data_IF_562816689132
#
_entry.id   IF_562816689132
#
_cell.length_a   1.000
_cell.length_b   1.000
_cell.length_c   1.000
_cell.angle_alpha   90.00
_cell.angle_beta   90.00
_cell.angle_gamma   90.00
#
_symmetry.space_group_name_H-M   'P 1'
#
loop_
_entity.id
_entity.type
_entity.pdbx_description
1 polymer ?
#
# COMPACT_ATOMS: atom_id res chain seq x y z
N UNK A 1 -10.90 -5.15 -34.86
CA UNK A 1 -9.31 -5.34 -35.61
C UNK A 1 -8.96 -6.47 -35.35
N UNK A 2 -8.86 -7.03 -33.93
CA UNK A 2 -8.33 -8.25 -33.56
C UNK A 2 -9.18 -9.08 -33.98
N UNK A 3 -9.95 -9.06 -34.69
CA UNK A 3 -10.46 -10.38 -35.29
C UNK A 3 -10.95 -10.52 -37.27
N UNK A 4 -9.88 -9.25 -37.51
CA UNK A 4 -9.30 -9.52 -38.81
C UNK A 4 -10.25 -8.41 -39.69
N UNK A 5 -11.10 -7.49 -39.02
CA UNK A 5 -11.96 -6.36 -39.39
C UNK A 5 -10.48 -5.32 -39.61
N UNK A 6 -10.50 -4.57 -40.99
CA UNK A 6 -9.68 -3.09 -41.15
C UNK A 6 -10.12 -2.46 -40.08
N UNK A 7 -8.97 -1.35 -39.90
CA UNK A 7 -9.81 -0.25 -38.94
C UNK A 7 -10.84 0.30 -39.33
N UNK A 8 -10.50 0.85 -40.46
CA UNK A 8 -11.50 1.90 -41.01
C UNK A 8 -13.54 1.32 -41.02
N UNK A 9 -13.26 0.15 -41.00
CA UNK A 9 -14.66 -0.93 -41.14
C UNK A 9 -15.01 -0.65 -39.56
N UNK A 10 -14.01 -1.23 -38.46
CA UNK A 10 -14.07 -1.52 -37.34
C UNK A 10 -14.29 -0.45 -36.80
N UNK A 11 -13.75 1.24 -37.21
CA UNK A 11 -14.22 2.33 -36.77
C UNK A 11 -15.37 2.69 -37.31
N UNK A 12 -16.28 2.25 -38.43
CA UNK A 12 -17.53 2.83 -38.58
C UNK A 12 -18.70 1.99 -37.67
N UNK A 13 -18.75 0.95 -37.69
CA UNK A 13 -18.74 -0.03 -36.98
C UNK A 13 -19.24 0.41 -35.21
N UNK A 14 -18.16 0.59 -34.97
CA UNK A 14 -17.93 1.18 -33.69
C UNK A 14 -18.77 2.89 -33.36
N UNK A 15 -18.89 3.29 -34.17
CA UNK A 15 -19.53 4.83 -34.53
C UNK A 15 -21.02 4.52 -34.37
N UNK A 16 -21.24 3.50 -35.38
CA UNK A 16 -22.77 3.07 -35.46
C UNK A 16 -23.65 2.44 -33.96
N UNK A 17 -22.52 1.70 -33.27
CA UNK A 17 -23.10 1.40 -32.10
C UNK A 17 -23.32 2.35 -31.08
N UNK A 18 -22.19 3.09 -31.04
CA UNK A 18 -22.14 4.59 -29.83
C UNK A 18 -23.56 4.99 -30.18
N UNK A 19 -23.86 5.76 -31.49
CA UNK A 19 -24.99 6.29 -32.27
C UNK A 19 -26.52 5.38 -32.10
N UNK A 20 -26.52 4.16 -32.14
CA UNK A 20 -27.49 3.21 -31.53
C UNK A 20 -28.00 3.78 -30.02
N UNK A 21 -26.83 3.39 -29.40
CA UNK A 21 -26.84 3.21 -27.62
C UNK A 21 -27.26 4.82 -27.31
N UNK A 22 -26.85 6.15 -27.60
CA UNK A 22 -27.21 7.29 -27.66
C UNK A 22 -28.55 7.60 -27.94
N UNK A 23 -28.93 6.63 -29.19
CA UNK A 23 -30.15 6.67 -29.51
C UNK A 23 -31.52 6.27 -28.72
N UNK A 24 -31.37 4.63 -28.16
CA UNK A 24 -31.50 4.22 -27.21
C UNK A 24 -31.67 4.92 -25.31
N UNK A 25 -30.75 6.19 -25.13
CA UNK A 25 -30.79 6.41 -24.10
C UNK A 25 -29.90 5.67 -22.86
N UNK A 26 -29.24 4.28 -23.40
CA UNK A 26 -28.56 3.51 -22.96
C UNK A 26 -26.95 3.34 -22.50
N UNK A 27 -26.18 2.77 -21.99
CA UNK A 27 -24.99 2.68 -21.53
C UNK A 27 -24.69 1.65 -23.37
N UNK A 28 -23.36 2.03 -23.87
CA UNK A 28 -23.20 0.73 -24.76
C UNK A 28 -22.96 -0.51 -24.04
N UNK A 29 -22.35 -0.85 -22.10
CA UNK A 29 -22.21 -1.54 -21.64
C UNK A 29 -23.65 -2.47 -21.48
N UNK A 30 -24.98 -1.89 -21.40
CA UNK A 30 -25.88 -2.49 -21.22
C UNK A 30 -26.65 -3.03 -22.34
N UNK A 31 -26.02 -2.96 -23.62
CA UNK A 31 -26.46 -3.31 -25.00
C UNK A 31 -26.17 -4.88 -24.93
N UNK A 32 -27.10 -5.17 -25.11
CA UNK A 32 -27.42 -7.06 -25.61
C UNK A 32 -26.63 -7.87 -26.58
N UNK A 33 -25.90 -8.79 -26.70
CA UNK A 33 -25.01 -9.60 -27.59
C UNK A 33 -26.07 -9.24 -29.25
N UNK A 34 -27.12 -9.82 -29.23
CA UNK A 34 -27.98 -9.60 -30.35
C UNK A 34 -28.15 -8.07 -30.72
N UNK A 35 -28.07 -7.03 -30.16
CA UNK A 35 -28.04 -5.64 -30.87
C UNK A 35 -26.89 -5.69 -31.05
N UNK A 36 -26.20 -5.89 -30.56
CA UNK A 36 -24.79 -5.54 -30.76
C UNK A 36 -24.34 -6.25 -32.31
N UNK A 37 -24.84 -7.40 -32.31
CA UNK A 37 -24.39 -8.23 -33.69
C UNK A 37 -25.55 -7.92 -34.52
N UNK A 38 -26.45 -6.91 -35.21
CA UNK A 38 -26.82 -6.28 -35.98
C UNK A 38 -25.62 -5.53 -36.56
N UNK A 39 -24.92 -5.00 -36.12
CA UNK A 39 -24.02 -4.16 -36.90
C UNK A 39 -22.71 -4.84 -37.29
N UNK A 40 -22.08 -5.83 -36.48
CA UNK A 40 -21.12 -6.67 -37.08
C UNK A 40 -21.57 -8.15 -36.56
N UNK A 41 -21.97 -9.23 -37.27
CA UNK A 41 -21.93 -10.73 -36.82
C UNK A 41 -20.37 -11.16 -35.66
N UNK A 42 -19.54 -10.74 -36.26
CA UNK A 42 -18.30 -10.75 -35.29
C UNK A 42 -18.16 -10.66 -34.00
N UNK A 43 -18.93 -9.49 -33.73
CA UNK A 43 -19.35 -9.05 -31.97
C UNK A 43 -19.66 -10.43 -31.44
N UNK A 44 -18.68 -10.49 -30.55
CA UNK A 44 -19.49 -11.87 -29.41
C UNK A 44 -18.93 -11.31 -27.81
N UNK A 45 -19.72 -12.74 -26.67
CA UNK A 45 -19.16 -12.07 -25.65
C UNK A 45 -17.56 -11.37 -25.10
N UNK A 46 -16.99 -11.47 -25.84
CA UNK A 46 -16.02 -11.04 -25.15
C UNK A 46 -15.67 -9.61 -25.85
N UNK A 47 -16.86 -8.46 -26.01
CA UNK A 47 -16.79 -7.21 -26.17
C UNK A 47 -16.99 -6.99 -24.79
N UNK A 48 -17.85 -7.52 -24.05
CA UNK A 48 -17.69 -6.75 -22.61
C UNK A 48 -16.78 -6.24 -21.88
N UNK A 49 -16.04 -7.30 -21.81
CA UNK A 49 -14.67 -6.93 -20.92
C UNK A 49 -14.11 -5.35 -21.44
N UNK A 50 -13.88 -5.42 -22.89
CA UNK A 50 -13.45 -4.39 -23.43
C UNK A 50 -14.03 -3.37 -22.99
N UNK A 51 -15.43 -3.19 -22.96
CA UNK A 51 -16.07 -2.08 -22.79
C UNK A 51 -16.03 -1.37 -21.11
N UNK A 52 -15.39 -2.32 -20.43
CA UNK A 52 -15.02 -1.63 -18.78
C UNK A 52 -14.09 -1.17 -19.13
N UNK A 53 -14.27 0.18 -18.27
CA UNK A 53 -13.52 1.69 -18.11
C UNK A 53 -12.42 1.28 -17.49
N UNK A 54 -12.02 0.06 -16.49
CA UNK A 54 -10.69 -0.68 -16.10
C UNK A 54 -10.04 -1.26 -16.43
N UNK A 55 -10.70 -2.21 -17.62
CA UNK A 55 -9.37 -2.76 -18.62
C UNK A 55 -9.34 -1.78 -19.76
N UNK A 56 -9.84 -1.16 -20.25
CA UNK A 56 -9.44 -0.11 -21.14
C UNK A 56 -8.21 1.19 -20.46
N UNK A 57 -8.44 1.50 -19.06
CA UNK A 57 -7.34 1.81 -18.78
C UNK A 57 -5.77 0.95 -18.13
N UNK A 58 -5.91 -0.38 -17.81
CA UNK A 58 -4.94 -1.30 -18.15
C UNK A 58 -4.29 -1.34 -19.00
N UNK A 59 -5.03 -1.34 -20.70
CA UNK A 59 -4.71 -1.84 -21.36
C UNK A 59 -3.63 -0.69 -21.87
N UNK A 60 -3.41 0.38 -21.65
CA UNK A 60 -2.88 1.47 -21.66
C UNK A 60 -1.17 1.74 -21.29
N UNK A 61 -0.73 0.02 -21.57
CA UNK A 61 0.37 -0.32 -20.74
C UNK A 61 1.90 0.05 -21.42
N UNK A 62 1.91 1.13 -22.54
CA UNK A 62 2.95 1.77 -23.11
C UNK A 62 3.89 2.70 -22.13
N UNK A 63 4.87 3.30 -22.55
CA UNK A 63 5.48 4.20 -21.97
C UNK A 63 5.12 5.58 -21.30
N UNK A 64 4.35 6.21 -20.24
CA UNK A 64 3.88 7.21 -20.16
C UNK A 64 2.48 7.03 -20.26
N UNK A 65 1.73 5.75 -20.54
CA UNK A 65 0.20 5.32 -20.36
C UNK A 65 0.24 5.69 -19.11
N UNK A 66 -1.60 5.76 -19.30
CA UNK A 66 -2.59 5.53 -17.97
C UNK A 66 -2.57 4.12 -17.27
N UNK A 67 -1.89 3.11 -17.30
CA UNK A 67 -2.75 1.62 -16.73
C UNK A 67 -1.68 1.60 -15.85
N UNK A 68 -2.21 0.92 -14.35
CA UNK A 68 -1.57 0.29 -13.17
C UNK A 68 0.21 0.37 -13.22
N UNK A 69 0.63 -0.79 -14.10
CA UNK A 69 1.77 -0.64 -14.45
C UNK A 69 3.04 0.26 -14.94
N UNK A 70 2.81 1.34 -15.77
CA UNK A 70 3.47 2.28 -16.19
C UNK A 70 3.53 3.46 -15.11
N UNK A 71 2.04 3.60 -14.91
CA UNK A 71 1.85 4.54 -13.44
C UNK A 71 2.97 4.27 -12.33
N UNK A 72 2.46 2.88 -11.89
CA UNK A 72 3.61 2.17 -11.04
C UNK A 72 4.79 2.02 -11.34
N UNK A 73 5.55 2.52 -12.40
CA UNK A 73 7.28 2.50 -12.66
C UNK A 73 7.52 3.89 -12.74
N UNK A 74 6.77 5.30 -12.74
CA UNK A 74 6.64 6.32 -13.42
C UNK A 74 6.82 6.55 -11.68
N UNK A 75 5.82 6.20 -10.84
CA UNK A 75 5.68 6.76 -9.55
C UNK A 75 7.33 6.16 -8.81
N UNK A 76 7.42 5.03 -9.23
CA UNK A 76 8.96 4.13 -8.54
C UNK A 76 10.47 5.42 -9.00
N UNK A 77 10.01 5.26 -9.95
CA UNK A 77 11.04 6.54 -10.82
C UNK A 77 11.49 8.04 -10.09
N UNK A 78 10.30 8.27 -9.85
CA UNK A 78 10.62 9.79 -9.08
C UNK A 78 10.55 9.77 -7.97
N UNK A 79 9.56 9.01 -7.01
CA UNK A 79 10.30 8.55 -5.14
C UNK A 79 11.81 8.31 -5.60
N UNK A 80 12.44 7.52 -6.27
CA UNK A 80 13.58 7.56 -6.50
C UNK A 80 14.65 8.72 -6.91
N UNK A 81 14.50 9.28 -7.30
CA UNK A 81 14.89 10.99 -8.06
C UNK A 81 14.63 11.92 -7.09
N UNK A 82 13.22 11.93 -6.57
CA UNK A 82 13.25 12.61 -5.58
C UNK A 82 13.84 12.76 -4.10
N UNK A 83 14.67 11.74 -3.69
CA UNK A 83 15.08 10.96 -2.59
C UNK A 83 13.91 10.53 -1.31
N UNK A 84 12.84 9.94 -2.06
CA UNK A 84 11.74 9.75 -1.13
C UNK A 84 12.20 8.33 -0.95
N UNK A 85 12.09 8.08 0.33
CA UNK A 85 11.82 7.08 1.19
C UNK A 85 11.82 6.09 0.39
N UNK A 86 12.50 4.84 0.24
CA UNK A 86 11.78 3.53 -0.63
C UNK A 86 10.75 3.00 0.70
N UNK A 87 9.99 3.29 1.70
CA UNK A 87 9.62 2.38 2.57
C UNK A 87 7.94 3.78 3.07
N UNK A 88 7.32 2.41 3.77
CA UNK A 88 6.37 3.45 4.49
C UNK A 88 5.86 3.21 5.81
N UNK A 89 6.16 4.28 6.49
CA UNK A 89 5.77 4.11 7.88
C UNK A 89 4.59 4.15 8.36
N UNK A 90 3.51 3.42 8.64
CA UNK A 90 2.38 3.18 8.91
C UNK A 90 1.74 2.21 10.39
N UNK A 91 0.83 2.72 10.67
CA UNK A 91 0.04 2.00 11.98
C UNK A 91 -0.32 0.36 11.22
N UNK A 92 -0.45 -0.37 12.40
CA UNK A 92 0.22 -2.12 12.11
C UNK A 92 -1.64 -2.32 12.04
N UNK A 93 -1.68 -3.47 11.09
CA UNK A 93 -2.87 -3.99 10.53
C UNK A 93 -2.70 -5.55 11.27
N UNK A 94 -3.92 -5.94 11.45
CA UNK A 94 -4.33 -7.51 12.12
C UNK A 94 -3.22 -8.58 11.28
N UNK A 95 -3.37 -8.13 9.49
CA UNK A 95 -2.55 -9.00 8.71
C UNK A 95 -0.99 -8.72 8.74
N UNK A 96 -0.59 -7.72 9.43
CA UNK A 96 1.03 -7.45 10.01
C UNK A 96 1.36 -9.09 10.96
N UNK A 97 0.64 -9.07 12.05
CA UNK A 97 0.78 -9.95 13.24
C UNK A 97 1.81 -10.68 13.10
N UNK A 98 1.78 -11.98 11.87
CA UNK A 98 2.79 -12.88 11.73
C UNK A 98 4.50 -11.85 11.67
N UNK A 99 4.38 -10.90 11.05
CA UNK A 99 5.91 -10.15 10.71
C UNK A 99 5.95 -9.24 12.05
N UNK A 100 5.09 -9.37 12.77
CA UNK A 100 5.47 -8.51 14.22
C UNK A 100 5.89 -9.36 15.21
N UNK A 101 5.06 -10.59 15.40
CA UNK A 101 5.47 -11.79 16.39
C UNK A 101 7.00 -11.56 15.80
N UNK A 102 7.20 -12.40 14.59
CA UNK A 102 8.79 -12.86 14.12
C UNK A 102 10.24 -11.75 14.65
N UNK A 103 9.42 -10.10 14.26
CA UNK A 103 10.68 -9.38 14.70
C UNK A 103 10.90 -8.92 16.05
N UNK A 104 9.56 -9.33 16.89
CA UNK A 104 10.05 -9.58 18.79
C UNK A 104 10.37 -10.50 18.67
N UNK A 105 10.10 -11.51 18.47
CA UNK A 105 10.83 -12.89 19.07
C UNK A 105 12.64 -12.86 18.59
N UNK A 106 12.76 -12.50 17.43
CA UNK A 106 13.47 -12.51 16.92
C UNK A 106 14.52 -11.81 17.92
N UNK A 107 13.94 -9.98 18.25
CA UNK A 107 14.92 -9.31 19.00
C UNK A 107 14.81 -9.64 20.71
N UNK A 108 13.62 -10.80 21.02
CA UNK A 108 13.69 -11.06 22.39
C UNK A 108 14.78 -12.04 22.39
N UNK A 109 14.90 -12.93 21.65
CA UNK A 109 16.52 -14.15 21.76
C UNK A 109 17.57 -13.39 21.52
N UNK A 110 17.49 -12.48 21.27
CA UNK A 110 18.95 -11.28 21.32
C UNK A 110 18.99 -10.29 22.74
N UNK A 111 18.04 -10.74 23.75
CA UNK A 111 17.84 -9.91 24.69
C UNK A 111 18.16 -8.58 24.82
N UNK A 112 17.70 -7.84 23.36
CA UNK A 112 17.14 -6.55 23.30
C UNK A 112 15.39 -5.82 23.22
N UNK A 113 14.84 -6.69 23.68
CA UNK A 113 13.15 -6.86 23.29
C UNK A 113 13.25 -7.76 24.58
N UNK A 114 12.07 -7.38 25.16
CA UNK A 114 10.71 -8.44 25.91
C UNK A 114 10.06 -9.04 24.84
N UNK A 115 9.95 -10.47 25.28
CA UNK A 115 9.29 -11.54 24.86
C UNK A 115 7.62 -11.00 25.02
N UNK A 116 7.09 -11.19 23.73
CA UNK A 116 5.47 -11.02 24.03
C UNK A 116 4.57 -12.53 23.11
N UNK A 117 3.85 -12.90 23.79
CA UNK A 117 3.01 -14.03 23.56
C UNK A 117 2.21 -13.01 22.67
N UNK A 118 1.90 -13.95 21.10
CA UNK A 118 0.81 -14.05 20.35
C UNK A 118 -0.36 -13.32 20.75
N UNK A 119 -0.81 -13.44 21.82
CA UNK A 119 -2.53 -12.88 22.60
C UNK A 119 -1.52 -11.63 23.14
N UNK A 120 -0.78 -11.34 23.44
CA UNK A 120 -0.07 -10.09 24.07
C UNK A 120 -0.47 -9.04 22.71
N UNK A 121 0.61 -9.60 21.93
CA UNK A 121 0.42 -8.22 20.25
C UNK A 121 -0.73 -8.40 19.77
N UNK A 122 -2.19 -9.84 19.63
CA UNK A 122 -3.31 -9.20 19.17
C UNK A 122 -3.51 -8.22 19.73
N UNK A 123 -3.75 -8.21 21.07
CA UNK A 123 -4.50 -7.10 22.01
C UNK A 123 -4.35 -5.51 21.42
N UNK A 124 -2.74 -5.24 21.57
CA UNK A 124 -1.74 -4.39 21.65
C UNK A 124 -1.82 -4.31 20.08
N UNK A 125 -2.04 -4.51 18.58
CA UNK A 125 -1.94 -4.42 17.40
C UNK A 125 -2.20 -2.66 17.58
N UNK A 126 -3.13 -2.00 17.96
CA UNK A 126 -3.00 -0.85 17.71
C UNK A 126 -2.07 0.39 17.84
N UNK A 127 -1.57 -0.57 18.88
CA UNK A 127 -0.03 0.47 19.55
C UNK A 127 1.00 0.24 18.54
N UNK A 128 1.33 -0.96 17.67
CA UNK A 128 1.79 -0.86 16.66
C UNK A 128 2.03 0.23 15.78
N UNK A 129 3.14 0.20 14.93
CA UNK A 129 3.56 0.59 13.70
C UNK A 129 4.39 -0.40 13.39
N UNK A 130 4.34 -0.36 11.64
CA UNK A 130 5.12 -0.85 10.90
C UNK A 130 6.29 -0.04 10.01
N UNK A 131 6.92 -0.81 9.28
CA UNK A 131 7.37 -0.06 8.77
C UNK A 131 7.75 -1.02 7.36
N UNK A 132 7.42 -0.67 5.91
CA UNK A 132 7.11 -2.00 4.80
C UNK A 132 7.81 -0.61 3.92
N UNK A 133 8.35 -2.05 3.44
CA UNK A 133 9.71 -1.48 1.91
C UNK A 133 9.01 -2.87 1.01
N UNK A 134 8.93 -2.35 -0.47
CA UNK A 134 8.45 -3.28 -1.11
C UNK A 134 7.18 -4.26 -0.72
N UNK A 135 6.56 -3.53 0.24
CA UNK A 135 5.05 -4.52 0.39
C UNK A 135 5.15 -5.64 1.52
N UNK A 136 6.78 -5.51 1.76
CA UNK A 136 7.47 -6.47 3.02
C UNK A 136 7.24 -5.71 4.08
N UNK A 137 6.75 -5.85 5.58
CA UNK A 137 7.18 -5.38 7.22
C UNK A 137 8.32 -5.77 7.45
N UNK A 138 9.40 -4.76 7.53
CA UNK A 138 11.00 -4.90 7.62
C UNK A 138 11.22 -4.75 9.02
N UNK A 139 10.14 -3.61 9.89
CA UNK A 139 10.16 -3.31 11.27
C UNK A 139 9.00 -2.65 11.67
N UNK A 140 8.97 -3.17 13.28
CA UNK A 140 7.98 -2.54 14.02
C UNK A 140 8.39 -1.94 15.52
N UNK A 141 7.58 -1.13 16.20
CA UNK A 141 7.74 -0.36 17.37
C UNK A 141 6.35 -0.56 18.23
N UNK A 142 5.78 0.05 19.18
CA UNK A 142 4.75 0.27 19.70
C UNK A 142 5.01 1.30 20.72
N UNK A 143 3.53 2.04 20.77
CA UNK A 143 3.39 3.29 21.67
C UNK A 143 2.50 2.74 22.78
N UNK A 144 2.96 2.10 23.72
CA UNK A 144 2.03 1.74 24.74
C UNK A 144 1.92 2.92 25.66
N UNK A 145 0.53 3.04 26.18
CA UNK A 145 -0.11 4.51 26.85
C UNK A 145 -0.11 3.43 28.43
N UNK A 146 0.36 4.04 29.13
CA UNK A 146 0.43 4.28 31.03
C UNK A 146 -0.79 4.86 31.37
N UNK A 147 -0.93 6.14 30.83
CA UNK A 147 -1.96 6.98 31.23
C UNK A 147 -2.16 8.03 30.69
N UNK A 148 -3.12 9.47 30.87
CA UNK A 148 -3.23 10.04 29.90
C UNK A 148 -2.14 11.18 29.68
N UNK A 149 -1.24 11.17 30.44
CA UNK A 149 -0.18 11.79 30.03
C UNK A 149 1.53 10.99 29.87
N UNK A 150 1.54 9.99 29.92
CA UNK A 150 3.03 8.79 30.02
C UNK A 150 2.76 7.34 29.16
N UNK A 151 3.68 8.01 28.22
CA UNK A 151 3.39 6.45 26.92
C UNK A 151 5.28 5.84 26.70
N UNK A 152 5.10 4.67 26.37
CA UNK A 152 6.78 4.30 26.29
C UNK A 152 6.14 3.63 24.87
N UNK A 153 7.88 3.74 24.33
CA UNK A 153 8.06 3.37 22.80
C UNK A 153 8.75 1.84 23.45
N UNK A 154 8.26 0.99 23.10
CA UNK A 154 8.63 -0.62 22.98
C UNK A 154 8.71 -1.51 22.29
N UNK A 155 9.24 -2.45 21.90
CA UNK A 155 9.42 -3.48 20.84
C UNK A 155 9.67 -3.00 19.66
N UNK A 156 10.39 -1.90 19.65
CA UNK A 156 11.14 -1.51 18.43
C UNK A 156 11.88 -2.67 18.18
N UNK A 157 12.17 -2.92 16.76
CA UNK A 157 12.94 -3.97 15.88
C UNK A 157 13.00 -3.66 14.81
N UNK A 158 13.88 -3.62 14.08
CA UNK A 158 14.21 -3.70 12.36
C UNK A 158 14.80 -4.94 11.71
N UNK A 159 14.77 -5.62 10.69
CA UNK A 159 15.31 -6.65 10.58
C UNK A 159 16.82 -6.54 10.21
N UNK A 160 17.51 -7.38 10.41
CA UNK A 160 19.08 -7.31 10.19
C UNK A 160 19.35 -7.05 8.56
N UNK A 161 18.95 -6.85 7.75
CA UNK A 161 18.79 -6.90 6.31
C UNK A 161 18.59 -5.53 5.75
N UNK A 162 17.56 -4.86 6.71
CA UNK A 162 17.63 -3.42 6.73
C UNK A 162 17.31 -2.18 8.00
N UNK A 163 19.22 -2.81 8.36
CA UNK A 163 19.46 -1.84 9.28
C UNK A 163 20.12 -1.38 8.74
N UNK A 164 20.62 0.22 9.27
CA UNK A 164 21.67 1.10 9.48
C UNK A 164 20.87 1.86 8.16
N UNK A 165 19.68 2.25 7.76
CA UNK A 165 18.65 2.77 6.48
C UNK A 165 17.90 3.67 7.42
N UNK A 166 18.10 4.21 8.40
CA UNK A 166 17.22 4.91 9.11
C UNK A 166 15.49 4.74 9.42
N UNK A 167 15.62 3.22 9.39
CA UNK A 167 14.29 2.52 9.59
C UNK A 167 13.77 2.71 11.03
N UNK A 168 14.79 2.19 11.81
CA UNK A 168 14.62 2.71 13.37
C UNK A 168 13.80 3.52 14.16
N UNK A 169 14.80 4.96 13.22
CA UNK A 169 14.39 6.29 13.74
C UNK A 169 13.34 6.99 12.96
N UNK A 170 13.15 6.34 11.63
CA UNK A 170 11.50 6.59 11.24
C UNK A 170 10.32 6.34 11.61
N UNK A 171 10.38 5.05 12.43
CA UNK A 171 9.77 4.20 13.68
C UNK A 171 9.17 5.20 14.68
N UNK A 172 10.31 5.81 15.33
CA UNK A 172 10.03 6.49 16.34
C UNK A 172 9.82 7.96 16.05
N UNK A 173 10.07 8.70 15.16
CA UNK A 173 9.70 9.91 14.87
C UNK A 173 7.77 9.21 14.69
N UNK A 174 7.66 8.53 13.80
CA UNK A 174 5.90 8.70 13.78
C UNK A 174 5.33 8.04 14.54
N UNK A 175 5.82 7.40 15.67
CA UNK A 175 5.60 7.37 16.94
C UNK A 175 5.13 8.64 17.66
N UNK A 176 6.44 9.30 18.10
CA UNK A 176 6.11 10.31 18.14
C UNK A 176 5.64 11.52 17.73
N UNK A 177 5.29 11.39 16.50
CA UNK A 177 4.03 12.45 15.94
C UNK A 177 2.49 11.65 16.62
N UNK A 178 2.40 10.49 16.67
CA UNK A 178 0.87 9.69 17.10
C UNK A 178 1.01 10.40 18.63
N UNK A 179 2.07 10.18 19.94
CA UNK A 179 1.97 11.00 20.84
C UNK A 179 1.51 12.17 21.03
N UNK A 180 2.11 13.26 20.32
CA UNK A 180 1.73 14.32 20.37
C UNK A 180 0.31 14.85 20.01
N UNK A 181 -0.25 13.54 18.89
CA UNK A 181 -1.93 13.97 18.19
C UNK A 181 -2.53 13.23 19.49
N UNK A 182 -2.17 12.61 20.52
CA UNK A 182 -3.03 11.92 21.80
C UNK A 182 -2.56 12.99 22.51
N UNK A 183 -1.80 13.95 22.64
CA UNK A 183 -2.00 15.31 23.69
C UNK A 183 -0.78 14.37 24.62
N UNK A 184 -0.17 13.43 24.53
CA UNK A 184 0.81 12.80 25.51
C UNK A 184 2.24 13.92 25.67
N UNK A 185 2.14 14.07 27.46
CA UNK A 185 2.97 15.14 28.04
C UNK A 185 4.69 14.24 27.91
N UNK A 186 4.89 13.14 27.74
CA UNK A 186 5.61 12.41 28.55
C UNK A 186 5.65 11.03 27.66
N UNK A 187 6.87 11.10 27.23
CA UNK A 187 7.44 9.64 26.26
C UNK A 187 8.76 8.89 27.02
N UNK A 188 8.49 7.68 27.24
CA UNK A 188 10.26 7.38 27.71
C UNK A 188 10.19 5.78 27.39
N UNK A 189 11.59 5.82 27.35
CA UNK A 189 11.90 4.15 26.45
C UNK A 189 13.17 3.55 27.41
N UNK A 190 12.88 2.12 27.64
CA UNK A 190 13.20 1.42 28.28
C UNK A 190 14.60 0.76 27.04
N UNK A 191 15.90 0.65 27.29
CA UNK A 191 16.60 0.54 26.41
C UNK A 191 18.47 -0.04 26.78
N UNK A 192 18.61 -1.09 25.77
CA UNK A 192 20.22 -0.81 26.06
C UNK A 192 20.76 -0.55 24.80
N UNK A 193 20.48 0.33 24.70
CA UNK A 193 21.15 1.35 23.09
C UNK A 193 20.68 2.85 23.29
N UNK A 194 20.97 3.39 24.46
CA UNK A 194 20.93 5.10 25.06
C UNK A 194 21.00 5.69 23.68
N UNK A 195 22.39 5.73 23.26
CA UNK A 195 22.92 6.59 22.15
C UNK A 195 21.76 6.71 21.29
N UNK A 196 21.26 5.70 20.61
CA UNK A 196 19.93 5.65 19.48
C UNK A 196 18.81 6.79 19.78
N UNK A 197 18.67 6.73 21.01
CA UNK A 197 17.32 7.34 21.73
C UNK A 197 18.25 8.70 21.96
N UNK A 198 18.96 9.16 22.45
CA UNK A 198 19.47 10.65 22.86
C UNK A 198 19.55 11.06 21.40
N UNK A 199 19.89 10.95 20.45
CA UNK A 199 20.20 11.30 18.66
C UNK A 199 18.64 11.92 18.15
N UNK A 200 17.64 11.49 19.17
CA UNK A 200 16.18 11.67 18.89
C UNK A 200 15.36 12.45 19.95
N UNK A 201 16.92 13.24 20.83
CA UNK A 201 16.20 14.10 21.77
C UNK A 201 15.44 13.61 22.88
N UNK A 202 16.02 12.47 23.28
CA UNK A 202 15.53 11.50 24.78
C UNK A 202 16.51 11.75 25.54
N UNK A 203 16.42 12.07 26.87
CA UNK A 203 17.03 12.49 28.09
C UNK A 203 17.41 11.24 28.84
#
# INVERSE_FOLDING_TARGET
VSKGVPFRTAHEISGEVVLYALNQEEPIESLRLDELQQFSPLIEQDVYPILELEYLVDKRNILGGTGKAPVGEIIHKYRHNLGAADYVVRDAKLTDLRAISKLVDYWASKEENLPRSKDELIKAIRDFAVIEVNGQVCGCAALYIYSTGLAEIRSLGVSINYQGKGYGKALVDHLMVRAKNLALNKVFVLTRKPQFFEQKGFE
#
